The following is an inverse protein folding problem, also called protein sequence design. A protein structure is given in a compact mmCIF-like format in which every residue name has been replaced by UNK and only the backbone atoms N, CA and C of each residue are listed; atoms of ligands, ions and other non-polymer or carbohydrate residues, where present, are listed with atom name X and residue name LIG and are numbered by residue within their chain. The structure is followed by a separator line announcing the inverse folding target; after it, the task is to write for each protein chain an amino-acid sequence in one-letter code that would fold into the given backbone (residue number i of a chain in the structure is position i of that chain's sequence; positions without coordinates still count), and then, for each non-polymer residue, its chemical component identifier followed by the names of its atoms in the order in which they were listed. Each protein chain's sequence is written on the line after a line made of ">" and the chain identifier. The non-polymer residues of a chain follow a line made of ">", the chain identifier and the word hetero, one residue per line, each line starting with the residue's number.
data_IF_189905101049
#
_entry.id   IF_189905101049
#
_cell.length_a   1.000
_cell.length_b   1.000
_cell.length_c   1.000
_cell.angle_alpha   90.00
_cell.angle_beta   90.00
_cell.angle_gamma   90.00
#
_symmetry.space_group_name_H-M   'P 1'
#
loop_
_entity.id
_entity.type
_entity.pdbx_description
1 polymer ?
#
# COMPACT_ATOMS: atom_id res chain seq x y z
N UNK A 1 11.54 18.13 -19.68
CA UNK A 1 10.13 17.54 -20.35
C UNK A 1 9.95 16.19 -19.03
N UNK A 2 8.65 16.14 -18.70
CA UNK A 2 8.31 15.46 -17.77
C UNK A 2 7.52 14.69 -18.37
N UNK A 3 7.08 13.20 -18.31
CA UNK A 3 6.05 12.69 -18.45
C UNK A 3 5.26 12.52 -17.53
N UNK A 4 3.77 12.78 -17.94
CA UNK A 4 2.97 11.79 -16.43
C UNK A 4 2.74 10.95 -16.97
N UNK A 5 2.67 10.30 -15.95
CA UNK A 5 2.18 8.82 -15.93
C UNK A 5 1.21 8.15 -15.00
N UNK A 6 -0.24 8.33 -15.50
CA UNK A 6 -1.59 7.88 -14.75
C UNK A 6 -1.33 6.67 -14.37
N UNK A 7 -1.95 6.85 -12.81
CA UNK A 7 -1.68 5.36 -12.27
C UNK A 7 -3.03 4.59 -12.22
N UNK A 8 -3.58 3.50 -11.77
CA UNK A 8 -4.56 2.40 -11.64
C UNK A 8 -5.29 2.89 -10.43
N UNK A 9 -4.49 3.79 -9.43
CA UNK A 9 -4.99 3.60 -8.23
C UNK A 9 -5.37 5.08 -7.92
N UNK A 10 -6.54 5.42 -7.05
CA UNK A 10 -7.03 6.91 -6.83
C UNK A 10 -6.19 6.96 -5.66
N UNK A 11 -6.03 8.41 -4.81
CA UNK A 11 -5.81 9.19 -3.73
C UNK A 11 -6.85 8.36 -2.69
N UNK A 12 -6.30 8.25 -1.60
CA UNK A 12 -7.01 7.68 -0.46
C UNK A 12 -8.14 5.99 -0.52
N UNK A 13 -7.53 4.99 -2.03
CA UNK A 13 -7.49 3.94 -2.18
C UNK A 13 -6.61 3.09 -1.33
N UNK A 14 -6.83 2.04 -0.71
CA UNK A 14 -6.23 0.86 -0.12
C UNK A 14 -4.62 0.29 -1.05
N UNK A 15 -3.60 0.37 -0.98
CA UNK A 15 -2.51 -0.26 -1.25
C UNK A 15 -2.45 -1.82 -0.86
N UNK A 16 -1.50 -2.49 -1.51
CA UNK A 16 -1.18 -3.61 -1.24
C UNK A 16 0.40 -3.44 -0.30
N UNK A 17 0.36 -4.32 0.54
CA UNK A 17 1.54 -4.44 1.44
C UNK A 17 2.27 -5.54 1.09
N UNK A 18 3.28 -5.73 0.47
CA UNK A 18 3.89 -7.13 0.16
C UNK A 18 5.19 -6.84 1.34
N UNK A 19 5.93 -8.72 1.50
CA UNK A 19 7.20 -8.54 2.36
C UNK A 19 7.63 -9.64 1.64
N UNK A 20 8.50 -9.97 0.90
CA UNK A 20 9.44 -11.17 0.31
C UNK A 20 8.58 -11.25 -0.62
N UNK A 21 8.11 -10.29 -1.51
CA UNK A 21 7.34 -10.66 -2.51
C UNK A 21 5.87 -11.49 -2.19
N UNK A 22 5.51 -11.50 -1.21
CA UNK A 22 4.41 -11.87 -0.65
C UNK A 22 3.36 -11.09 0.08
N UNK A 23 2.01 -11.19 -0.77
CA UNK A 23 0.89 -9.93 -0.33
C UNK A 23 0.46 -10.46 1.43
N UNK A 24 0.51 -9.12 2.34
CA UNK A 24 0.52 -9.48 3.32
C UNK A 24 -0.93 -8.64 4.11
N UNK A 25 -0.54 -7.86 3.68
CA UNK A 25 -1.80 -7.01 3.91
C UNK A 25 -2.17 -5.51 3.05
N UNK A 26 -3.42 -4.66 3.55
CA UNK A 26 -3.92 -3.82 2.82
C UNK A 26 -4.05 -3.02 4.06
N UNK A 27 -3.62 -1.06 3.35
CA UNK A 27 -3.61 -0.24 3.93
C UNK A 27 -3.58 0.98 3.33
N UNK A 28 -4.00 2.30 3.67
CA UNK A 28 -3.94 3.63 3.49
C UNK A 28 -2.77 4.49 3.29
N UNK A 29 -1.84 4.95 2.28
CA UNK A 29 -0.96 5.96 3.08
C UNK A 29 -1.56 6.85 3.55
N UNK A 30 -0.25 7.71 4.22
CA UNK A 30 -0.72 8.68 5.13
C UNK A 30 0.53 9.27 5.29
N UNK A 31 0.98 10.44 5.09
CA UNK A 31 1.97 11.61 5.89
C UNK A 31 2.15 12.18 7.19
N UNK A 32 2.94 11.22 7.96
CA UNK A 32 2.95 12.19 9.21
C UNK A 32 4.53 12.35 9.66
N UNK A 33 4.67 13.73 9.84
CA UNK A 33 6.02 14.29 10.17
C UNK A 33 6.82 14.48 8.83
N UNK A 34 6.13 14.74 7.58
CA UNK A 34 6.76 14.56 6.32
C UNK A 34 7.18 12.85 5.99
N UNK A 35 6.73 12.22 6.93
CA UNK A 35 7.84 10.67 6.42
C UNK A 35 5.92 10.07 5.84
N UNK A 36 6.50 9.22 4.82
CA UNK A 36 5.72 8.72 4.25
C UNK A 36 5.26 7.26 5.24
N UNK A 37 4.06 6.75 5.45
CA UNK A 37 3.53 5.84 6.29
C UNK A 37 2.68 5.53 5.64
N UNK A 38 2.13 4.35 6.74
CA UNK A 38 0.57 3.47 6.07
C UNK A 38 -0.31 2.74 7.45
N UNK A 39 -1.43 3.43 7.20
CA UNK A 39 -2.65 2.82 7.89
C UNK A 39 -3.01 1.43 7.82
N UNK A 40 -2.37 0.36 8.22
CA UNK A 40 -3.26 -0.97 8.30
C UNK A 40 -4.49 -0.95 7.88
N UNK A 41 -5.28 -1.49 7.65
CA UNK A 41 -6.85 -1.39 7.09
C UNK A 41 -7.47 -3.08 6.95
N UNK A 42 -6.28 -3.89 6.56
CA UNK A 42 -6.57 -5.29 6.48
C UNK A 42 -5.28 -6.05 6.36
N UNK A 43 -5.24 -7.18 6.99
CA UNK A 43 -4.19 -8.42 7.32
C UNK A 43 -4.82 -9.69 7.13
N UNK A 44 -4.27 -10.01 5.92
CA UNK A 44 -3.80 -11.60 5.15
C UNK A 44 -3.12 -12.64 5.82
N UNK A 45 -4.23 -13.12 6.75
CA UNK A 45 -3.80 -14.62 7.00
C UNK A 45 -3.27 -15.17 6.23
N UNK A 46 -1.95 -15.75 6.09
CA UNK A 46 -1.04 -16.52 5.30
C UNK A 46 -1.70 -17.95 5.36
N UNK A 47 -2.32 -19.03 4.86
CA UNK A 47 -2.42 -20.25 4.51
C UNK A 47 -1.43 -20.80 5.68
N UNK A 48 -1.89 -21.52 6.29
CA UNK A 48 -0.56 -22.39 7.32
C UNK A 48 -1.13 -23.57 6.27
N UNK A 49 0.11 -24.02 5.14
CA UNK A 49 0.25 -25.45 5.18
C UNK A 49 1.00 -26.87 5.92
#
# INVERSE_FOLDING_TARGET
>A
RGAVIELDRKVGEAIDIYVNNRLVARGEVVVVEDRLGITMTEIIKAERN
#
